data_IF_788480250441
#
_entry.id   IF_788480250441
#
_cell.length_a   1.000
_cell.length_b   1.000
_cell.length_c   1.000
_cell.angle_alpha   90.00
_cell.angle_beta   90.00
_cell.angle_gamma   90.00
#
_symmetry.space_group_name_H-M   'P 1'
#
loop_
_entity.id
_entity.type
_entity.pdbx_description
1 polymer ?
#
# COMPACT_ATOMS: atom_id res chain seq x y z
N UNK A 1 1.03 -11.42 8.45
CA UNK A 1 1.33 -11.93 9.38
C UNK A 1 2.45 -13.59 9.63
N UNK A 2 2.17 -14.15 8.94
CA UNK A 2 2.77 -15.70 8.93
C UNK A 2 3.99 -15.87 8.60
N UNK A 3 4.71 -14.57 7.85
CA UNK A 3 6.00 -14.89 7.73
C UNK A 3 6.70 -14.78 8.83
N UNK A 4 6.54 -13.45 9.49
CA UNK A 4 7.14 -12.75 10.74
C UNK A 4 7.28 -14.53 11.78
N UNK A 5 5.88 -15.17 12.06
CA UNK A 5 5.40 -16.20 12.89
C UNK A 5 6.49 -17.67 12.70
N UNK A 6 6.60 -17.58 11.08
CA UNK A 6 7.60 -18.77 10.46
C UNK A 6 9.01 -18.28 10.97
N UNK A 7 9.34 -17.23 10.89
CA UNK A 7 10.73 -16.48 10.94
C UNK A 7 11.06 -16.98 12.86
N UNK A 8 10.02 -16.47 13.51
CA UNK A 8 10.32 -16.43 15.16
C UNK A 8 10.42 -18.07 15.50
N UNK A 9 9.18 -18.85 14.91
CA UNK A 9 9.72 -20.31 15.16
C UNK A 9 11.02 -21.00 14.56
N UNK A 10 12.01 -20.30 13.56
CA UNK A 10 12.88 -20.22 12.72
C UNK A 10 14.15 -19.88 13.74
N UNK A 11 14.08 -19.36 14.75
CA UNK A 11 14.92 -18.50 15.51
C UNK A 11 15.40 -17.26 15.06
N UNK A 12 14.54 -16.65 13.87
CA UNK A 12 15.19 -15.54 13.22
C UNK A 12 16.38 -15.38 12.51
N UNK A 13 16.45 -14.47 11.05
CA UNK A 13 16.18 -12.90 11.55
C UNK A 13 14.55 -12.65 10.87
N UNK A 14 14.10 -12.02 11.62
CA UNK A 14 12.67 -11.57 11.17
C UNK A 14 13.55 -10.10 9.97
N UNK A 15 12.60 -10.07 8.75
CA UNK A 15 13.13 -9.42 7.45
C UNK A 15 12.02 -8.14 7.50
N UNK A 16 12.27 -7.30 7.35
CA UNK A 16 11.67 -5.76 6.81
C UNK A 16 12.13 -5.62 5.76
N UNK A 17 11.52 -4.78 4.67
CA UNK A 17 11.90 -4.08 3.89
C UNK A 17 12.38 -2.57 4.26
N UNK A 18 11.79 -2.26 4.88
CA UNK A 18 12.40 -0.82 5.46
C UNK A 18 11.85 -0.19 7.10
N UNK A 19 12.81 0.13 7.77
CA UNK A 19 12.18 0.68 9.48
C UNK A 19 11.19 1.37 9.32
N UNK A 20 11.06 2.22 8.29
CA UNK A 20 9.97 3.29 8.92
C UNK A 20 8.49 2.78 7.98
N UNK A 21 8.55 1.76 6.94
CA UNK A 21 7.68 1.05 6.37
C UNK A 21 5.96 0.82 7.15
N UNK A 22 5.21 1.92 6.76
CA UNK A 22 3.86 1.85 7.09
C UNK A 22 2.59 1.11 6.79
N UNK A 23 1.86 0.49 7.63
CA UNK A 23 0.47 -0.46 6.91
C UNK A 23 -0.77 -0.17 7.36
N UNK A 24 -1.62 -0.46 6.49
CA UNK A 24 -3.36 0.03 7.17
C UNK A 24 -3.68 -1.92 7.79
N UNK A 25 -4.31 -2.08 8.84
CA UNK A 25 -4.67 -3.11 9.43
C UNK A 25 -5.87 -2.95 9.35
N UNK A 26 -7.02 -4.18 9.12
CA UNK A 26 -8.67 -4.13 8.85
C UNK A 26 -8.57 -5.65 8.84
N UNK A 27 -8.96 -6.61 10.18
CA UNK A 27 -9.80 -7.69 10.07
C UNK A 27 -10.40 -8.53 9.39
N UNK A 28 -10.42 -9.37 9.08
CA UNK A 28 -11.07 -10.18 8.22
C UNK A 28 -12.64 -9.68 7.55
N UNK A 29 -13.36 -10.40 9.23
CA UNK A 29 -15.06 -9.94 9.22
C UNK A 29 -15.00 -8.72 9.26
N UNK A 30 -14.32 -7.71 9.41
CA UNK A 30 -14.56 -6.24 9.59
C UNK A 30 -14.64 -6.08 8.12
N UNK A 31 -13.58 -5.88 7.32
CA UNK A 31 -13.07 -5.53 5.96
C UNK A 31 -14.54 -6.48 5.31
N UNK A 32 -14.97 -7.75 5.78
CA UNK A 32 -15.99 -8.49 4.96
C UNK A 32 -17.63 -7.49 5.31
N UNK A 33 -17.87 -7.14 6.16
CA UNK A 33 -19.30 -6.16 6.47
C UNK A 33 -18.84 -5.01 5.86
N UNK A 34 -17.86 -4.35 5.90
CA UNK A 34 -18.28 -2.89 4.89
C UNK A 34 -18.06 -2.90 3.95
N UNK A 35 -17.58 -4.24 2.93
CA UNK A 35 -18.11 -4.49 1.68
C UNK A 35 -19.51 -4.83 1.28
N UNK A 36 -20.09 -5.16 2.19
CA UNK A 36 -21.27 -5.93 2.56
C UNK A 36 -22.04 -4.38 3.01
N UNK A 37 -21.87 -3.28 3.80
CA UNK A 37 -22.31 -2.05 3.77
C UNK A 37 -22.08 -1.47 2.31
N UNK A 38 -21.18 -1.52 1.63
CA UNK A 38 -20.82 -0.54 0.55
C UNK A 38 -21.40 -0.91 -0.35
N UNK A 39 -21.73 -2.35 -0.32
CA UNK A 39 -22.81 -2.88 -1.63
C UNK A 39 -24.11 -2.17 -1.30
N UNK A 40 -24.57 -1.86 -0.42
CA UNK A 40 -25.87 -1.66 -0.11
C UNK A 40 -26.09 0.37 -0.49
N UNK A 41 -24.81 0.70 -0.10
CA UNK A 41 -24.58 1.84 -0.55
C UNK A 41 -24.41 2.37 -1.76
N UNK A 42 -24.08 1.36 -2.62
CA UNK A 42 -23.74 1.71 -4.05
C UNK A 42 -24.80 1.83 -5.00
N UNK A 43 -24.68 2.91 -5.95
CA UNK A 43 -25.79 3.33 -7.01
C UNK A 43 -25.17 3.19 -8.39
N UNK A 44 -24.25 2.20 -8.74
CA UNK A 44 -23.39 1.45 -9.87
C UNK A 44 -22.55 2.94 -10.41
N UNK A 45 -21.39 1.91 -10.78
CA UNK A 45 -20.28 2.96 -10.79
C UNK A 45 -19.40 3.66 -10.27
N UNK A 46 -19.94 3.09 -8.64
CA UNK A 46 -19.21 4.27 -7.44
C UNK A 46 -18.12 3.20 -6.95
N UNK A 47 -16.92 4.18 -6.41
CA UNK A 47 -16.34 3.49 -5.89
C UNK A 47 -15.86 3.82 -4.61
N UNK A 48 -15.64 3.02 -3.82
CA UNK A 48 -15.47 3.09 -2.44
C UNK A 48 -14.98 3.07 -1.16
N UNK A 49 -14.21 4.03 -0.71
CA UNK A 49 -12.91 3.77 0.12
C UNK A 49 -13.21 4.25 1.53
N UNK A 50 -12.22 2.69 2.34
CA UNK A 50 -12.74 2.38 4.33
C UNK A 50 -11.87 2.91 4.61
N UNK A 51 -12.25 3.60 5.42
CA UNK A 51 -11.38 4.15 6.89
C UNK A 51 -10.66 2.66 7.27
N UNK A 52 -9.42 3.04 7.03
CA UNK A 52 -8.61 1.45 7.82
C UNK A 52 -8.09 2.30 9.34
N UNK A 53 -8.77 3.17 9.49
CA UNK A 53 -7.96 3.53 11.04
C UNK A 53 -6.02 4.06 10.93
N UNK A 54 -5.98 4.00 12.19
CA UNK A 54 -4.08 4.97 12.19
C UNK A 54 -3.34 3.23 11.42
N UNK A 55 -2.34 3.89 10.64
CA UNK A 55 -1.20 3.36 10.39
C UNK A 55 -0.11 2.55 11.42
N UNK A 56 0.01 1.54 11.01
CA UNK A 56 0.91 0.64 11.85
C UNK A 56 2.50 0.31 11.38
N UNK A 57 3.36 0.73 12.07
CA UNK A 57 5.44 0.72 11.52
C UNK A 57 4.74 -0.77 12.15
N UNK A 58 5.49 -1.21 10.67
CA UNK A 58 5.11 -2.76 11.05
C UNK A 58 6.95 -3.39 11.46
N UNK A 59 7.44 -2.60 11.84
CA UNK A 59 8.85 -2.64 12.73
C UNK A 59 8.11 -2.94 14.02
N UNK A 60 7.12 -1.76 14.56
CA UNK A 60 6.66 -2.06 16.02
C UNK A 60 6.26 -3.48 16.44
N UNK A 61 5.20 -3.80 15.30
CA UNK A 61 4.79 -4.52 15.05
C UNK A 61 5.30 -6.20 14.84
N UNK A 62 6.65 -5.99 14.37
CA UNK A 62 7.72 -6.98 14.54
C UNK A 62 8.41 -7.19 15.78
N UNK A 63 8.73 -6.12 16.24
CA UNK A 63 8.82 -5.96 17.70
C UNK A 63 7.92 -6.92 18.56
N UNK A 64 6.63 -6.07 18.93
CA UNK A 64 5.36 -6.53 19.36
C UNK A 64 5.43 -8.46 19.28
N UNK A 65 5.47 -8.68 17.83
CA UNK A 65 4.67 -10.13 17.85
C UNK A 65 6.07 -11.09 18.83
N UNK A 66 7.47 -10.73 18.69
CA UNK A 66 8.86 -11.19 19.62
C UNK A 66 8.15 -11.22 20.66
N UNK A 67 8.02 -9.98 20.98
CA UNK A 67 7.99 -9.78 22.96
C UNK A 67 6.28 -10.85 23.26
N UNK A 68 5.22 -10.75 22.44
CA UNK A 68 4.51 -12.00 22.49
C UNK A 68 4.78 -13.37 22.60
N UNK A 69 5.99 -13.86 21.97
CA UNK A 69 6.29 -15.15 21.82
C UNK A 69 7.19 -15.59 22.95
N UNK A 70 7.17 -14.51 23.84
CA UNK A 70 8.16 -14.87 25.18
C UNK A 70 9.43 -14.71 24.92
N UNK A 71 10.05 -14.11 23.48
CA UNK A 71 11.42 -13.73 23.28
C UNK A 71 12.22 -12.19 23.52
N UNK A 72 13.42 -11.96 23.41
CA UNK A 72 13.82 -11.22 23.10
C UNK A 72 14.25 -10.53 22.08
N UNK A 73 14.47 -9.02 21.90
CA UNK A 73 15.19 -8.71 20.45
C UNK A 73 16.87 -8.72 20.73
N UNK A 74 17.43 -8.83 19.47
CA UNK A 74 18.53 -9.07 19.56
C UNK A 74 18.86 -7.70 18.52
N UNK A 75 19.57 -6.62 19.75
CA UNK A 75 20.41 -5.25 18.64
C UNK A 75 21.42 -4.80 19.64
N UNK A 76 21.50 -3.73 19.28
CA UNK A 76 23.52 -3.15 19.85
C UNK A 76 23.30 -3.01 21.42
N UNK A 77 21.56 -2.85 22.01
CA UNK A 77 21.63 -2.87 23.68
C UNK A 77 21.75 -3.98 24.16
N UNK A 78 21.11 -4.84 23.61
CA UNK A 78 21.05 -6.33 24.19
C UNK A 78 21.61 -7.45 23.10
N UNK A 79 22.65 -7.74 22.66
CA UNK A 79 23.14 -8.70 21.56
C UNK A 79 23.35 -9.93 21.90
N UNK A 80 23.08 -10.21 23.71
CA UNK A 80 22.44 -11.61 23.76
C UNK A 80 21.33 -12.15 23.74
N UNK A 81 20.25 -10.93 23.11
CA UNK A 81 19.07 -11.19 22.73
C UNK A 81 18.31 -12.45 21.59
N UNK A 82 17.17 -13.11 21.63
CA UNK A 82 16.89 -14.28 20.81
C UNK A 82 16.68 -14.09 18.97
N UNK A 83 16.33 -12.92 19.20
CA UNK A 83 15.85 -12.59 17.35
C UNK A 83 16.47 -11.22 17.31
N UNK A 84 16.93 -11.06 15.79
CA UNK A 84 17.18 -10.16 15.11
C UNK A 84 16.07 -9.45 14.55
N UNK A 85 16.35 -8.46 13.84
CA UNK A 85 15.57 -7.70 12.65
C UNK A 85 16.15 -7.15 11.86
N UNK A 86 16.13 -7.57 10.93
CA UNK A 86 16.82 -6.94 9.35
C UNK A 86 16.00 -6.61 8.39
N UNK A 87 16.75 -5.59 7.51
CA UNK A 87 16.53 -4.64 6.60
C UNK A 87 16.75 -5.34 5.29
N UNK A 88 15.63 -5.19 4.53
CA UNK A 88 16.15 -6.01 3.47
C UNK A 88 16.48 -5.14 2.00
N UNK A 89 15.87 -3.65 2.53
CA UNK A 89 15.59 -2.94 1.04
C UNK A 89 14.32 -3.17 0.80
N UNK A 90 13.46 -2.02 0.47
CA UNK A 90 12.21 -1.61 -0.27
C UNK A 90 12.64 -2.55 -2.03
N UNK A 91 11.38 -3.33 -2.57
CA UNK A 91 11.44 -3.84 -3.95
C UNK A 91 10.78 -3.04 -4.70
N UNK A 92 11.24 -3.16 -5.91
CA UNK A 92 10.81 -2.03 -7.29
C UNK A 92 9.27 -2.05 -7.11
N UNK A 93 8.70 -0.53 -6.76
CA UNK A 93 7.44 -0.25 -6.55
C UNK A 93 6.53 -0.57 -5.69
N UNK A 94 7.51 -1.07 -4.06
CA UNK A 94 7.32 -0.82 -3.10
C UNK A 94 6.86 0.77 -2.19
N UNK A 95 5.38 1.32 -2.44
CA UNK A 95 5.72 2.04 -1.55
C UNK A 95 6.10 2.19 0.34
N UNK A 96 6.74 2.85 0.75
CA UNK A 96 7.16 3.23 1.88
C UNK A 96 5.76 3.88 2.70
N UNK A 97 5.51 4.42 2.34
CA UNK A 97 4.18 4.80 2.96
C UNK A 97 2.61 4.34 1.99
N UNK A 98 1.36 4.10 2.54
CA UNK A 98 0.49 4.10 1.72
C UNK A 98 -0.22 5.33 1.94
N UNK A 99 -0.89 5.70 0.52
CA UNK A 99 -1.68 6.93 0.44
C UNK A 99 -2.95 6.42 0.51
N UNK A 100 -3.88 7.19 1.76
CA UNK A 100 -4.85 6.68 1.88
C UNK A 100 -5.88 7.90 1.06
N UNK A 101 -6.60 7.56 0.45
CA UNK A 101 -7.52 8.91 -1.13
C UNK A 101 -8.21 9.88 -0.43
N UNK A 102 -8.76 9.42 0.99
CA UNK A 102 -9.91 10.01 1.61
C UNK A 102 -9.90 11.55 1.92
N UNK A 103 -8.67 12.24 1.59
CA UNK A 103 -7.98 13.21 2.08
C UNK A 103 -8.92 14.61 0.92
N UNK A 104 -9.18 14.36 -0.32
CA UNK A 104 -8.93 15.53 -1.55
C UNK A 104 -10.30 15.53 -2.19
N UNK A 105 -10.76 14.09 -2.35
CA UNK A 105 -11.68 14.01 -3.13
C UNK A 105 -12.77 12.53 -3.31
N UNK A 106 -13.19 12.53 -1.92
CA UNK A 106 -13.88 11.85 -1.60
C UNK A 106 -15.11 12.09 -0.45
N UNK A 107 -16.72 11.62 -0.57
CA UNK A 107 -17.80 11.81 0.33
C UNK A 107 -18.05 11.14 1.31
N UNK A 108 -18.28 11.78 2.35
CA UNK A 108 -18.92 10.72 3.54
C UNK A 108 -20.12 10.31 3.15
N UNK A 109 -20.24 8.93 3.75
CA UNK A 109 -21.52 7.78 3.43
C UNK A 109 -22.27 8.45 4.35
N UNK A 110 -23.23 7.59 4.81
CA UNK A 110 -24.39 7.23 5.63
C UNK A 110 -23.47 6.12 6.93
N UNK A 111 -22.47 5.63 6.16
CA UNK A 111 -21.42 4.05 7.39
C UNK A 111 -20.53 5.07 7.71
N UNK A 112 -20.31 5.90 9.03
CA UNK A 112 -18.86 6.46 9.09
C UNK A 112 -17.42 6.22 8.64
N UNK A 113 -16.98 4.90 8.14
CA UNK A 113 -15.90 4.42 7.84
C UNK A 113 -15.99 4.26 6.47
N UNK A 114 -16.96 4.53 5.66
CA UNK A 114 -17.07 4.40 4.27
C UNK A 114 -17.21 5.74 3.48
N UNK A 115 -16.48 5.93 2.73
CA UNK A 115 -16.11 7.07 1.90
C UNK A 115 -16.50 6.76 0.25
N UNK A 116 -17.49 7.93 -0.29
CA UNK A 116 -17.22 7.87 -2.12
C UNK A 116 -16.57 8.73 -2.31
N UNK A 117 -15.17 7.75 -3.54
CA UNK A 117 -14.19 8.33 -4.39
C UNK A 117 -15.04 9.61 -5.21
N UNK A 118 -14.28 10.27 -5.28
CA UNK A 118 -14.97 11.22 -6.71
C UNK A 118 -13.86 11.09 -8.06
N UNK A 119 -13.90 9.91 -8.32
CA UNK A 119 -12.79 9.84 -9.02
C UNK A 119 -13.21 10.48 -10.76
N UNK A 120 -12.06 10.81 -11.68
CA UNK A 120 -12.26 11.17 -12.65
C UNK A 120 -12.50 9.74 -13.41
N UNK A 121 -13.20 9.45 -14.26
CA UNK A 121 -13.74 8.76 -14.95
C UNK A 121 -13.42 8.85 -16.64
N UNK A 122 -13.03 8.23 -17.48
CA UNK A 122 -12.63 8.59 -19.13
C UNK A 122 -14.63 8.05 -19.58
N UNK A 123 -14.76 9.08 -20.35
CA UNK A 123 -16.32 7.99 -21.00
C UNK A 123 -15.94 7.08 -21.99
N UNK A 124 -16.25 5.74 -22.22
CA UNK A 124 -16.45 4.48 -22.60
C UNK A 124 -15.85 4.88 -23.73
N UNK A 125 -16.92 5.87 -25.16
CA UNK A 125 -16.23 5.76 -26.21
C UNK A 125 -14.51 6.29 -26.52
N UNK A 126 -14.33 6.97 -25.26
CA UNK A 126 -12.90 7.43 -25.36
C UNK A 126 -11.94 6.68 -24.86
N UNK A 127 -12.39 5.63 -23.87
CA UNK A 127 -11.64 4.54 -23.19
C UNK A 127 -11.20 3.46 -23.94
N UNK A 128 -12.02 2.93 -24.38
CA UNK A 128 -12.06 1.29 -25.01
C UNK A 128 -11.16 1.79 -26.59
N UNK A 129 -10.91 2.35 -27.09
CA UNK A 129 -10.23 2.90 -28.80
C UNK A 129 -8.78 2.79 -27.78
N UNK A 130 -8.53 3.27 -26.62
CA UNK A 130 -7.41 3.41 -26.32
C UNK A 130 -7.09 2.18 -25.31
N UNK A 131 -7.91 1.20 -25.05
CA UNK A 131 -7.93 -0.29 -24.60
C UNK A 131 -7.24 -1.10 -25.55
N UNK A 132 -7.94 -0.71 -26.65
CA UNK A 132 -7.76 -1.50 -28.05
C UNK A 132 -6.21 -1.57 -28.75
N UNK A 133 -5.44 -0.34 -28.77
CA UNK A 133 -4.62 0.32 -29.22
C UNK A 133 -3.57 0.09 -28.06
N UNK A 134 -3.37 0.22 -26.48
CA UNK A 134 -2.83 -0.93 -26.07
C UNK A 134 -2.58 -2.30 -26.26
N UNK A 135 -3.54 -2.79 -26.00
CA UNK A 135 -3.34 -4.52 -26.06
C UNK A 135 -2.72 -4.66 -27.66
N UNK A 136 -2.73 -3.92 -29.00
CA UNK A 136 -2.14 -3.51 -29.74
C UNK A 136 -0.53 -3.41 -29.89
N UNK A 137 -0.49 -2.53 -28.76
CA UNK A 137 1.06 -2.40 -28.58
C UNK A 137 1.54 -3.42 -27.90
N UNK A 138 0.79 -4.27 -26.98
CA UNK A 138 1.20 -5.17 -26.30
C UNK A 138 1.68 -6.45 -26.96
N UNK A 139 0.64 -6.78 -27.86
CA UNK A 139 0.69 -7.78 -28.80
C UNK A 139 1.74 -7.77 -29.95
N UNK A 140 2.44 -6.61 -30.29
CA UNK A 140 3.55 -6.40 -30.79
C UNK A 140 5.16 -6.20 -30.15
N UNK A 141 4.89 -6.22 -28.83
CA UNK A 141 6.19 -6.10 -27.60
C UNK A 141 6.37 -4.94 -27.62
N UNK A 142 5.87 -3.47 -28.28
CA UNK A 142 6.14 -2.26 -28.39
C UNK A 142 6.60 -1.72 -27.16
N UNK A 143 7.08 -1.77 -25.96
CA UNK A 143 6.91 -1.13 -24.93
C UNK A 143 7.22 0.24 -24.53
N UNK A 144 7.36 0.76 -25.67
CA UNK A 144 7.52 2.47 -25.32
C UNK A 144 6.16 3.11 -25.55
N UNK A 145 5.42 2.41 -27.00
CA UNK A 145 4.24 2.46 -27.15
C UNK A 145 2.90 2.56 -25.92
N UNK A 146 3.12 0.98 -25.39
CA UNK A 146 2.39 0.53 -24.51
C UNK A 146 2.43 1.81 -22.83
N UNK A 147 3.56 1.80 -23.08
CA UNK A 147 4.07 2.87 -21.89
C UNK A 147 3.33 4.39 -21.80
N UNK A 148 2.99 4.96 -23.17
CA UNK A 148 2.89 6.11 -23.70
C UNK A 148 1.06 6.23 -23.33
N UNK A 149 0.77 5.34 -23.56
CA UNK A 149 -0.61 4.96 -23.47
C UNK A 149 -1.18 4.74 -22.38
N UNK A 150 -0.58 3.86 -21.71
CA UNK A 150 -0.31 3.78 -19.82
C UNK A 150 -0.55 5.12 -19.16
N UNK A 151 0.66 5.91 -19.57
CA UNK A 151 0.58 7.57 -18.96
C UNK A 151 -0.19 8.28 -19.36
N UNK A 152 -1.11 8.56 -20.49
CA UNK A 152 -1.96 9.23 -20.74
C UNK A 152 -3.37 8.36 -20.36
N UNK A 153 -3.82 7.26 -20.47
CA UNK A 153 -5.05 6.55 -19.58
C UNK A 153 -4.68 7.06 -18.40
N UNK A 154 -3.60 7.12 -17.51
CA UNK A 154 -3.73 7.02 -15.69
C UNK A 154 -2.35 7.92 -15.83
N UNK A 155 -2.82 9.40 -15.60
CA UNK A 155 -2.20 10.61 -15.77
C UNK A 155 -1.34 10.44 -14.37
N UNK A 156 -1.96 10.03 -13.06
CA UNK A 156 -0.95 9.59 -11.53
C UNK A 156 -0.24 8.71 -11.99
N UNK A 157 -0.15 8.12 -12.89
CA UNK A 157 1.27 6.73 -12.82
C UNK A 157 2.24 7.40 -13.20
N UNK A 158 3.07 6.53 -12.43
CA UNK A 158 4.82 7.78 -12.47
C UNK A 158 5.98 6.28 -12.99
N UNK A 159 6.58 6.39 -13.59
CA UNK A 159 7.76 5.33 -13.55
C UNK A 159 8.56 4.78 -12.53
N UNK A 160 9.05 4.26 -12.25
CA UNK A 160 9.37 3.37 -11.09
C UNK A 160 11.51 3.95 -10.65
N UNK A 161 11.76 4.91 -11.90
CA UNK A 161 12.65 5.86 -11.99
C UNK A 161 12.57 7.00 -11.08
N UNK A 162 11.35 7.64 -11.43
CA UNK A 162 10.69 8.78 -11.06
C UNK A 162 10.79 9.04 -9.40
N UNK A 163 10.19 7.64 -9.08
CA UNK A 163 9.82 7.76 -7.51
C UNK A 163 11.27 7.75 -6.47
N UNK A 164 12.19 7.45 -6.89
CA UNK A 164 13.68 7.70 -5.98
C UNK A 164 13.88 8.91 -6.09
N UNK A 165 13.45 9.50 -6.79
CA UNK A 165 13.98 11.33 -6.35
C UNK A 165 13.50 12.55 -5.80
N UNK A 166 12.25 12.08 -5.44
CA UNK A 166 11.47 13.00 -4.64
C UNK A 166 11.89 12.71 -2.93
N UNK A 167 12.36 11.83 -2.29
CA UNK A 167 12.49 11.63 -0.89
C UNK A 167 13.75 11.99 -0.34
N UNK A 168 14.20 12.85 -1.57
CA UNK A 168 15.51 13.32 -0.80
C UNK A 168 15.62 14.77 -0.41
N UNK A 169 14.28 15.69 -0.92
CA UNK A 169 13.77 16.81 -0.81
C UNK A 169 12.75 17.48 0.50
N UNK A 170 12.99 17.52 1.62
CA UNK A 170 12.17 17.94 2.83
C UNK A 170 11.83 17.28 4.01
N UNK A 171 12.51 17.19 4.67
CA UNK A 171 12.44 17.48 5.71
C UNK A 171 13.14 18.06 6.70
N UNK A 172 13.23 19.15 6.68
CA UNK A 172 13.69 20.25 7.55
C UNK A 172 12.86 19.67 9.09
N UNK A 173 13.63 19.57 10.10
CA UNK A 173 12.89 19.95 11.57
C UNK A 173 13.09 20.98 11.56
N UNK A 174 11.65 21.82 12.04
CA UNK A 174 11.37 22.82 12.69
C UNK A 174 11.36 22.16 14.38
N UNK A 175 12.67 23.98 14.93
CA UNK A 175 12.82 23.55 15.89
C UNK A 175 11.93 23.82 17.47
#
# INVERSE_FOLDING_TARGET
MPLFRRQIAAGGPITLTHPEIIRYFMTIPEAAQLVLQAAVLAKGGDVFLLDMGEPVRIKDLAEQMVRLSGLSLRDAHHPSGDIEIICTGLRPGEKLYEELLIDAESEPTEHPLIYRAREQALPPPVLWPRIDALEAAINRQDVPAALAILSELVPEWKRGSEIGNETSAGVTPNP
#
